data_IF_352681554797
#
_entry.id   IF_352681554797
#
_cell.length_a   1.000
_cell.length_b   1.000
_cell.length_c   1.000
_cell.angle_alpha   90.00
_cell.angle_beta   90.00
_cell.angle_gamma   90.00
#
_symmetry.space_group_name_H-M   'P 1'
#
loop_
_entity.id
_entity.type
_entity.pdbx_description
1 polymer ?
#
# COMPACT_ATOMS: atom_id res chain seq x y z
N UNK A 1 -16.27 12.93 -0.35
CA UNK A 1 -15.10 12.39 -0.70
C UNK A 1 -15.20 11.55 -1.65
N UNK A 2 -14.67 11.43 -2.66
CA UNK A 2 -14.60 9.91 -3.59
C UNK A 2 -13.41 9.57 -3.02
N UNK A 3 -14.01 7.96 -2.62
CA UNK A 3 -12.88 7.07 -2.50
C UNK A 3 -12.27 6.35 -3.51
N UNK A 4 -10.95 5.87 -3.78
CA UNK A 4 -10.88 5.18 -4.46
C UNK A 4 -9.96 3.74 -4.18
N UNK A 5 -10.09 2.25 -4.51
CA UNK A 5 -9.46 1.12 -4.52
C UNK A 5 -8.75 0.59 -5.63
N UNK A 6 -6.87 0.67 -5.27
CA UNK A 6 -6.26 -0.07 -5.81
C UNK A 6 -5.56 -0.81 -5.48
N UNK A 7 -5.42 -2.00 -7.04
CA UNK A 7 -4.76 -3.48 -6.38
C UNK A 7 -3.39 -2.91 -7.52
N UNK A 8 -2.55 -3.55 -6.66
CA UNK A 8 -1.25 -3.62 -7.58
C UNK A 8 -0.90 -4.93 -7.29
N UNK A 9 0.26 -5.61 -8.51
CA UNK A 9 0.59 -7.13 -7.72
C UNK A 9 1.91 -7.13 -7.95
N UNK A 10 2.70 -7.59 -7.36
CA UNK A 10 4.12 -7.99 -6.96
C UNK A 10 4.56 -8.37 -8.42
N UNK A 11 5.80 -8.07 -9.01
CA UNK A 11 6.20 -7.89 -10.33
C UNK A 11 7.23 -9.37 -10.04
N UNK A 12 7.62 -10.14 -9.08
CA UNK A 12 8.40 -10.99 -8.65
C UNK A 12 7.73 -12.19 -9.58
N UNK A 13 6.57 -12.57 -8.65
CA UNK A 13 5.45 -13.39 -8.90
C UNK A 13 4.14 -13.47 -10.12
N UNK A 14 3.85 -12.32 -10.15
CA UNK A 14 2.46 -11.50 -10.69
C UNK A 14 1.57 -11.97 -10.11
N UNK A 15 1.06 -12.51 -8.90
CA UNK A 15 0.58 -12.99 -8.10
C UNK A 15 0.03 -11.77 -6.59
N UNK A 16 1.34 -12.44 -5.64
CA UNK A 16 1.38 -11.44 -4.55
C UNK A 16 0.44 -10.25 -4.77
N UNK A 17 -0.25 -9.55 -4.26
CA UNK A 17 -1.16 -8.43 -4.26
C UNK A 17 -0.98 -7.45 -3.16
N UNK A 18 -1.09 -6.05 -3.31
CA UNK A 18 -1.47 -5.11 -2.51
C UNK A 18 -2.51 -4.39 -2.88
N UNK A 19 -3.57 -4.04 -1.88
CA UNK A 19 -4.42 -3.50 -2.23
C UNK A 19 -4.73 -2.64 -1.04
N UNK A 20 -5.15 -1.96 -1.27
CA UNK A 20 -5.79 -0.33 -0.16
C UNK A 20 -7.02 0.62 -0.91
N UNK A 21 -7.53 1.04 0.19
CA UNK A 21 -8.77 2.19 -0.26
C UNK A 21 -8.34 3.32 0.27
N UNK A 22 -8.45 4.21 -0.28
CA UNK A 22 -7.91 5.91 0.38
C UNK A 22 -8.94 6.69 0.17
N UNK A 23 -9.08 7.80 0.39
CA UNK A 23 -9.47 9.32 0.12
C UNK A 23 -8.75 9.90 -0.59
N UNK A 24 -9.96 10.09 -1.95
CA UNK A 24 -8.62 11.32 -2.49
C UNK A 24 -9.22 12.78 -2.60
N UNK A 25 -8.18 13.59 -3.43
CA UNK A 25 -8.12 15.04 -3.42
C UNK A 25 -9.07 14.97 -4.63
N UNK A 26 -8.38 15.00 -6.00
CA UNK A 26 -8.85 15.22 -6.89
C UNK A 26 -8.13 14.52 -8.15
N UNK A 27 -8.59 13.72 -9.46
CA UNK A 27 -7.31 12.92 -10.28
C UNK A 27 -7.05 11.97 -9.57
N UNK A 28 -7.81 11.36 -9.08
CA UNK A 28 -7.41 10.05 -8.36
C UNK A 28 -5.87 10.43 -7.38
N UNK A 29 -5.79 11.31 -6.81
CA UNK A 29 -4.18 11.53 -6.24
C UNK A 29 -5.02 11.36 -4.83
N UNK A 30 -4.01 10.99 -4.06
CA UNK A 30 -4.16 10.47 -2.34
C UNK A 30 -4.32 11.38 -1.87
N UNK A 31 -5.09 11.87 -0.65
CA UNK A 31 -5.06 12.29 -0.04
C UNK A 31 -4.03 13.22 0.90
N UNK A 32 -3.14 13.94 0.77
CA UNK A 32 -2.40 14.07 1.59
C UNK A 32 -2.28 14.76 2.54
N UNK A 33 -3.12 15.82 3.02
CA UNK A 33 -3.92 16.47 3.67
C UNK A 33 -4.56 16.56 4.41
N UNK A 34 -5.47 15.67 4.40
CA UNK A 34 -5.91 14.85 5.64
C UNK A 34 -5.53 13.36 5.83
N UNK A 35 -6.11 13.33 7.89
CA UNK A 35 -5.56 12.42 8.14
C UNK A 35 -6.51 11.18 7.96
N UNK A 36 -6.70 10.97 6.72
CA UNK A 36 -7.34 10.00 6.08
C UNK A 36 -7.29 8.53 5.96
N UNK A 37 -7.86 8.16 6.90
CA UNK A 37 -7.37 6.67 7.41
C UNK A 37 -7.74 5.76 6.10
N UNK A 38 -6.87 5.18 4.73
CA UNK A 38 -6.88 4.40 4.30
C UNK A 38 -6.76 2.58 4.86
N UNK A 39 -7.47 1.80 4.63
CA UNK A 39 -7.67 0.25 5.01
C UNK A 39 -7.33 -0.49 3.94
N UNK A 40 -6.27 -1.42 3.88
CA UNK A 40 -5.54 -2.44 2.82
C UNK A 40 -5.27 -3.55 3.72
N UNK A 41 -4.44 -4.35 2.51
CA UNK A 41 -4.48 -6.00 2.44
C UNK A 41 -3.18 -6.12 1.93
N UNK A 42 -1.69 -7.04 1.91
CA UNK A 42 -0.88 -7.78 1.32
C UNK A 42 -1.35 -8.97 1.35
N UNK A 43 -1.56 -9.43 -0.01
CA UNK A 43 -1.43 -10.92 -0.23
C UNK A 43 0.08 -11.48 -0.77
N UNK A 44 0.20 -12.10 -0.20
CA UNK A 44 1.65 -12.88 0.14
C UNK A 44 2.02 -14.58 -0.50
N UNK A 45 2.47 -14.69 -1.70
CA UNK A 45 1.95 -16.17 -2.39
C UNK A 45 3.22 -16.80 -1.88
N UNK A 46 4.90 -16.37 -1.57
CA UNK A 46 5.56 -16.92 -1.33
C UNK A 46 5.93 -17.86 -0.03
N UNK A 47 5.06 -17.87 0.60
CA UNK A 47 4.88 -18.41 1.72
C UNK A 47 4.09 -20.04 1.87
N UNK A 48 4.12 -20.59 0.67
CA UNK A 48 3.47 -21.76 0.81
C UNK A 48 1.60 -21.77 0.73
N UNK A 49 1.18 -20.97 0.34
CA UNK A 49 0.21 -20.36 0.84
C UNK A 49 -0.41 -19.11 0.67
N UNK A 50 -1.76 -18.73 0.86
CA UNK A 50 -1.81 -17.48 0.55
C UNK A 50 -2.01 -16.69 2.42
N UNK A 51 -0.97 -15.91 2.70
CA UNK A 51 -1.57 -14.92 3.41
C UNK A 51 -2.03 -13.58 3.27
N UNK A 52 -2.68 -12.94 4.38
CA UNK A 52 -3.42 -11.53 3.82
C UNK A 52 -2.93 -11.01 5.21
N UNK A 53 -2.06 -9.87 5.02
CA UNK A 53 -2.08 -9.16 6.30
C UNK A 53 -3.02 -7.88 6.45
N UNK A 54 -3.67 -7.76 7.21
CA UNK A 54 -4.51 -6.09 7.18
C UNK A 54 -3.86 -4.77 7.31
N UNK A 55 -3.56 -3.77 6.57
CA UNK A 55 -3.06 -2.81 7.33
C UNK A 55 -4.26 -1.32 7.15
N UNK A 56 -3.55 -0.32 8.08
CA UNK A 56 -3.90 1.23 8.07
C UNK A 56 -3.11 2.04 7.53
N UNK A 57 -3.52 3.29 6.63
CA UNK A 57 -2.36 4.05 6.40
C UNK A 57 -2.65 5.11 6.96
N UNK A 58 -1.52 5.51 7.70
CA UNK A 58 -1.57 6.42 8.45
C UNK A 58 -0.69 7.58 8.61
N UNK A 59 0.10 7.67 7.43
CA UNK A 59 0.80 9.11 7.82
C UNK A 59 1.10 9.41 6.05
N UNK A 60 1.13 10.33 5.16
CA UNK A 60 1.14 10.79 4.32
C UNK A 60 2.37 11.78 4.04
N UNK A 61 3.66 11.36 3.26
CA UNK A 61 4.75 12.88 3.42
C UNK A 61 5.73 12.23 2.39
N UNK A 62 6.08 13.44 1.95
CA UNK A 62 7.42 13.26 0.79
C UNK A 62 7.50 12.15 -0.16
N UNK A 63 6.09 11.78 -0.97
CA UNK A 63 6.15 10.48 -2.01
C UNK A 63 5.38 9.24 -0.96
N UNK A 64 5.86 9.14 0.65
CA UNK A 64 5.77 7.94 1.44
C UNK A 64 4.42 8.16 1.72
N UNK A 65 3.81 6.59 1.71
CA UNK A 65 2.87 6.78 2.54
C UNK A 65 2.92 5.28 3.71
N UNK A 66 2.59 5.56 5.08
CA UNK A 66 2.95 4.84 5.72
C UNK A 66 1.92 3.30 6.41
N UNK A 67 2.39 2.60 5.81
CA UNK A 67 0.95 1.18 6.59
C UNK A 67 2.03 1.09 7.42
N UNK A 68 0.67 0.66 8.63
CA UNK A 68 0.76 -0.01 10.24
C UNK A 68 -0.43 -1.10 10.21
N UNK A 69 -0.04 -2.11 10.27
CA UNK A 69 -0.73 -3.82 10.55
C UNK A 69 -2.30 -3.41 11.80
N UNK A 70 -2.51 -2.36 12.01
CA UNK A 70 -3.72 -2.17 12.94
C UNK A 70 -3.84 -2.86 13.80
N UNK A 71 -2.42 -3.48 14.74
CA UNK A 71 -2.65 -4.43 15.93
C UNK A 71 -2.09 -3.46 16.68
N UNK A 72 -2.48 -4.20 17.98
CA UNK A 72 -2.54 -3.25 18.97
C UNK A 72 -0.80 -3.88 19.69
N UNK A 73 -0.38 -4.32 18.87
CA UNK A 73 1.35 -4.77 18.37
C UNK A 73 1.77 -3.63 17.67
N UNK A 74 2.21 -2.37 17.84
CA UNK A 74 3.58 -1.26 17.21
C UNK A 74 4.23 -1.97 16.42
N UNK A 75 4.34 -3.15 15.65
CA UNK A 75 5.73 -3.62 15.44
C UNK A 75 5.99 -4.27 14.11
N UNK A 76 5.22 -3.58 13.26
CA UNK A 76 5.64 -3.83 12.03
C UNK A 76 5.39 -2.47 10.75
N UNK A 77 6.02 -1.47 10.83
CA UNK A 77 5.87 -0.17 9.85
C UNK A 77 6.58 -0.49 8.32
N UNK A 78 5.58 -0.40 7.52
CA UNK A 78 5.48 -0.61 5.71
C UNK A 78 5.70 0.85 5.20
N UNK A 79 6.59 0.83 4.74
CA UNK A 79 6.36 2.05 3.67
C UNK A 79 6.09 1.87 2.57
N UNK A 80 5.47 2.84 1.63
CA UNK A 80 4.73 2.35 0.25
C UNK A 80 5.50 3.72 -0.13
N UNK A 81 6.47 3.68 -1.39
CA UNK A 81 6.42 4.77 -2.20
C UNK A 81 5.27 5.18 -2.81
N UNK A 82 4.40 5.86 -2.92
CA UNK A 82 3.17 6.46 -3.50
C UNK A 82 3.27 7.56 -4.38
N UNK A 83 4.15 7.34 -5.76
CA UNK A 83 4.64 8.57 -6.46
C UNK A 83 3.72 9.54 -6.41
N UNK A 84 4.25 10.96 -6.24
CA UNK A 84 3.91 12.47 -6.21
C UNK A 84 2.77 12.46 -7.96
N UNK A 85 2.45 11.05 -8.08
CA UNK A 85 1.85 11.44 -10.01
C UNK A 85 0.35 10.44 -9.44
N UNK A 86 -0.31 11.45 -10.61
CA UNK A 86 -1.47 10.74 -10.63
C UNK A 86 -1.76 8.94 -10.72
N UNK A 87 -2.43 8.27 -9.79
CA UNK A 87 -2.67 6.75 -9.91
C UNK A 87 -2.97 6.43 -11.71
N UNK A 88 -2.14 5.54 -11.84
CA UNK A 88 -2.51 4.86 -13.36
C UNK A 88 -2.64 3.53 -13.24
N UNK A 89 -2.91 3.14 -13.71
CA UNK A 89 -2.82 1.28 -14.45
C UNK A 89 -1.55 1.20 -14.63
N UNK A 90 -0.44 0.60 -14.37
CA UNK A 90 0.76 0.24 -14.77
C UNK A 90 1.67 0.83 -13.87
N UNK A 91 0.95 1.74 -13.45
CA UNK A 91 2.12 2.57 -12.36
C UNK A 91 2.62 1.78 -11.22
N UNK A 92 4.37 2.15 -11.04
CA UNK A 92 4.91 1.29 -9.63
C UNK A 92 4.17 1.53 -8.51
N UNK A 93 4.51 0.80 -7.47
CA UNK A 93 4.63 0.89 -5.94
C UNK A 93 5.57 0.31 -5.20
N UNK A 94 6.52 0.61 -4.43
CA UNK A 94 7.43 0.24 -4.07
C UNK A 94 7.05 0.14 -2.37
N UNK A 95 7.34 -1.36 -2.13
CA UNK A 95 6.64 -2.08 -1.01
C UNK A 95 7.97 -2.15 -0.45
N UNK A 96 8.33 -1.73 0.87
CA UNK A 96 9.72 -2.02 2.14
C UNK A 96 8.81 -2.45 3.34
N UNK A 97 9.75 -3.36 3.75
CA UNK A 97 8.78 -4.28 5.46
C UNK A 97 10.20 -3.84 6.35
N UNK A 98 9.52 -3.07 7.25
CA UNK A 98 10.37 -3.16 9.03
C UNK A 98 10.16 -3.72 9.56
N UNK A 99 10.83 -5.19 10.13
CA UNK A 99 10.09 -6.01 11.24
C UNK A 99 10.69 -5.07 12.40
N UNK A 100 10.26 -6.47 13.75
CA UNK A 100 10.01 -6.11 14.93
C UNK A 100 11.60 -5.72 15.72
N UNK A 101 12.99 -6.00 14.57
CA UNK A 101 14.00 -5.85 14.78
C UNK A 101 14.97 -4.47 14.03
N UNK A 102 14.03 -3.84 13.62
CA UNK A 102 14.33 -2.85 12.68
C UNK A 102 15.10 -3.19 11.36
N UNK A 103 14.91 -4.59 11.26
CA UNK A 103 15.48 -5.09 10.30
C UNK A 103 14.85 -4.97 8.69
N UNK A 104 15.03 -4.12 7.60
CA UNK A 104 14.51 -3.59 6.61
C UNK A 104 14.63 -5.59 5.24
N UNK A 105 13.05 -5.55 4.52
CA UNK A 105 13.21 -6.40 3.54
C UNK A 105 12.04 -5.47 2.83
N UNK A 106 12.63 -5.74 1.25
CA UNK A 106 12.32 -5.29 -0.15
C UNK A 106 13.65 -4.44 -0.54
N UNK A 107 13.46 -3.69 -1.66
CA UNK A 107 11.87 -3.06 -2.14
C UNK A 107 11.40 -4.38 -2.82
N UNK A 108 10.17 -4.15 -2.27
CA UNK A 108 9.15 -5.06 -3.47
C UNK A 108 8.70 -4.30 -3.92
N UNK A 109 8.73 -4.49 -5.71
CA UNK A 109 8.48 -3.66 -6.70
C UNK A 109 6.74 -4.13 -6.90
N UNK A 110 5.50 -3.00 -7.09
CA UNK A 110 4.44 -3.90 -7.06
C UNK A 110 3.80 -2.73 -8.33
N UNK A 111 3.03 -3.40 -9.17
CA UNK A 111 2.11 -2.96 -10.83
C UNK A 111 1.35 -2.22 -10.75
N UNK A 112 0.16 -1.07 -10.30
CA UNK A 112 -1.04 -1.01 -10.25
C UNK A 112 -1.76 -1.73 -11.54
N UNK A 113 -2.52 -2.74 -11.15
CA UNK A 113 -3.38 -3.93 -12.15
C UNK A 113 -4.99 -2.74 -12.46
N UNK A 114 -5.46 -2.35 -11.18
CA UNK A 114 -6.65 -1.91 -10.98
C UNK A 114 -6.76 -0.50 -10.36
N UNK A 115 -7.60 0.60 -10.37
CA UNK A 115 -7.95 1.61 -10.06
C UNK A 115 -9.81 1.75 -9.70
N UNK A 116 -10.27 1.11 -8.97
CA UNK A 116 -11.48 1.43 -9.20
C UNK A 116 -12.14 2.67 -8.12
N UNK A 117 -13.32 3.25 -8.28
CA UNK A 117 -13.74 4.77 -7.83
C UNK A 117 -15.14 4.43 -6.94
N UNK A 118 -15.58 4.59 -6.08
CA UNK A 118 -16.42 4.83 -5.22
C UNK A 118 -17.46 5.86 -4.56
#
# INVERSE_FOLDING_TARGET
>A
MASIKVTALWVGDGKSSISFVSPVLNDKKLNYDSAAFGFGFVENFEIWGVERYPFVMEEFGDGLALLDWGSTIQKNTATIDILDIPLNVDGVITYNETDEDGMQRGPYVYRISTIETF
#
